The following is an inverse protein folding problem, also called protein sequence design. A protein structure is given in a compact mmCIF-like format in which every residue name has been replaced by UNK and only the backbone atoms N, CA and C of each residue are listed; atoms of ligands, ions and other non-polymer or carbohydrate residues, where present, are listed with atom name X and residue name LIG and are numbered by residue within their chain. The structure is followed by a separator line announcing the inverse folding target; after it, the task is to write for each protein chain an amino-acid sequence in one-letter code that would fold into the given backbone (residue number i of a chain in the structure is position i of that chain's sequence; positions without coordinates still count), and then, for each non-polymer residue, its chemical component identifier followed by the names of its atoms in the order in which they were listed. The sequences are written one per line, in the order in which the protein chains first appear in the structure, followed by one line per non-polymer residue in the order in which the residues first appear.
data_IF_280945053702
#
_entry.id   IF_280945053702
#
_cell.length_a   1.000
_cell.length_b   1.000
_cell.length_c   1.000
_cell.angle_alpha   90.00
_cell.angle_beta   90.00
_cell.angle_gamma   90.00
#
_symmetry.space_group_name_H-M   'P 1'
#
loop_
_entity.id
_entity.type
_entity.pdbx_description
1 polymer ?
#
# COMPACT_ATOMS: atom_id res chain seq x y z
N UNK A 1 -4.37 21.65 7.72
CA UNK A 1 -4.62 20.03 8.30
C UNK A 1 -6.16 19.62 7.73
N UNK A 2 -6.24 19.80 6.51
CA UNK A 2 -7.64 19.30 5.88
C UNK A 2 -7.33 18.43 5.17
N UNK A 3 -8.66 17.56 6.00
CA UNK A 3 -9.20 16.10 6.30
C UNK A 3 -9.86 15.90 4.80
N UNK A 4 -9.76 15.06 3.74
CA UNK A 4 -10.03 14.92 2.48
C UNK A 4 -10.77 15.20 2.21
N UNK A 5 -11.80 16.30 1.40
CA UNK A 5 -12.89 16.21 1.18
C UNK A 5 -13.88 15.02 0.56
N UNK A 6 -14.95 15.08 0.26
CA UNK A 6 -15.94 14.17 -0.65
C UNK A 6 -15.27 14.01 -2.10
N UNK A 7 -14.57 15.31 -2.57
CA UNK A 7 -14.51 15.64 -4.53
C UNK A 7 -12.99 15.07 -4.40
N UNK A 8 -12.43 14.95 -3.52
CA UNK A 8 -10.82 14.31 -3.36
C UNK A 8 -10.99 12.92 -3.77
N UNK A 9 -12.36 12.26 -3.05
CA UNK A 9 -12.58 11.19 -3.12
C UNK A 9 -13.06 10.63 -4.39
N UNK A 10 -13.87 11.48 -5.39
CA UNK A 10 -14.26 11.28 -6.88
C UNK A 10 -13.43 12.08 -7.72
N UNK A 11 -12.21 12.54 -7.87
CA UNK A 11 -11.07 12.29 -8.14
C UNK A 11 -10.19 10.60 -8.13
N UNK A 12 -9.87 10.49 -6.62
CA UNK A 12 -9.41 9.56 -6.81
C UNK A 12 -10.31 8.45 -7.45
N UNK A 13 -11.24 7.95 -7.22
CA UNK A 13 -11.82 6.87 -7.74
C UNK A 13 -12.61 7.15 -9.80
N UNK A 14 -11.99 8.24 -10.00
CA UNK A 14 -11.92 8.66 -11.51
C UNK A 14 -10.86 8.29 -12.65
N UNK A 15 -9.59 8.00 -11.48
CA UNK A 15 -8.38 7.34 -11.71
C UNK A 15 -8.89 6.13 -11.70
N UNK A 16 -8.30 4.92 -12.13
CA UNK A 16 -8.84 3.33 -11.66
C UNK A 16 -7.11 2.58 -10.76
N UNK A 17 -6.72 3.84 -9.96
CA UNK A 17 -5.99 3.61 -9.27
C UNK A 17 -6.53 2.83 -7.94
N UNK A 18 -6.68 1.10 -8.32
CA UNK A 18 -6.71 0.30 -6.95
C UNK A 18 -5.74 0.50 -6.09
N UNK A 19 -6.11 0.65 -4.65
CA UNK A 19 -5.28 1.45 -3.27
C UNK A 19 -3.96 1.72 -3.40
N UNK A 20 -3.71 2.38 -3.97
CA UNK A 20 -1.98 2.50 -4.61
C UNK A 20 -1.31 2.37 -2.86
N UNK A 21 -0.03 1.95 -3.35
CA UNK A 21 0.75 1.63 -2.15
C UNK A 21 1.11 2.86 -1.25
N UNK A 22 1.17 3.92 -1.90
CA UNK A 22 0.47 5.48 -0.72
C UNK A 22 -0.76 5.24 0.18
N UNK A 23 -1.29 4.58 -0.29
CA UNK A 23 -2.26 4.55 1.36
C UNK A 23 -2.02 3.23 1.71
N UNK A 24 -1.55 2.04 1.45
CA UNK A 24 -0.86 1.28 2.51
C UNK A 24 0.34 1.43 3.56
N UNK A 25 1.41 1.83 2.60
CA UNK A 25 2.35 2.25 3.45
C UNK A 25 2.29 2.76 4.68
N UNK A 26 1.89 4.34 4.33
CA UNK A 26 1.51 4.92 5.39
C UNK A 26 0.75 4.44 6.71
N UNK A 27 -0.09 3.26 6.60
CA UNK A 27 -0.69 2.95 7.35
C UNK A 27 -0.45 1.87 7.93
N UNK A 28 0.41 1.12 7.24
CA UNK A 28 1.13 0.05 7.75
C UNK A 28 2.54 0.57 8.92
N UNK A 29 3.12 2.03 8.44
CA UNK A 29 4.25 2.23 9.14
C UNK A 29 3.32 3.08 10.00
N UNK A 30 2.40 3.00 10.38
CA UNK A 30 1.54 3.60 11.83
C UNK A 30 0.74 2.30 12.06
N UNK A 31 1.11 0.73 12.09
CA UNK A 31 0.72 0.24 12.55
C UNK A 31 -1.09 -0.39 12.54
N UNK A 32 -1.42 0.71 11.80
CA UNK A 32 -3.04 0.65 11.42
C UNK A 32 -3.48 -0.54 10.53
N UNK A 33 -2.49 -1.35 9.70
CA UNK A 33 -2.92 -2.36 9.29
C UNK A 33 -3.01 -3.81 10.07
N UNK A 34 -4.32 -4.24 10.49
CA UNK A 34 -4.60 -5.91 10.65
C UNK A 34 -4.07 -6.78 10.01
N UNK A 35 -4.50 -7.21 8.23
CA UNK A 35 -4.44 -8.20 7.96
C UNK A 35 -4.19 -7.15 6.66
N UNK A 36 -3.20 -7.75 6.16
CA UNK A 36 -2.82 -7.59 4.29
C UNK A 36 -2.81 -8.73 3.37
N UNK A 37 -3.12 -8.43 2.44
CA UNK A 37 -3.47 -9.26 1.32
C UNK A 37 -2.54 -8.97 -0.29
N UNK A 38 -1.55 -9.43 -0.48
CA UNK A 38 -1.05 -9.38 -1.51
C UNK A 38 -0.94 -10.46 -2.89
N UNK A 39 -0.77 -9.71 -3.52
CA UNK A 39 -0.62 -10.83 -4.70
C UNK A 39 0.67 -11.04 -5.28
N UNK A 40 0.99 -12.43 -5.21
CA UNK A 40 1.47 -13.56 -5.10
C UNK A 40 3.00 -12.37 -6.81
N UNK A 41 3.86 -12.21 -6.13
CA UNK A 41 5.61 -12.05 -7.25
C UNK A 41 4.73 -10.76 -7.47
N UNK A 42 3.66 -9.91 -7.10
CA UNK A 42 3.57 -8.48 -7.16
C UNK A 42 4.59 -7.23 -6.47
N UNK A 43 5.23 -6.51 -7.72
CA UNK A 43 6.15 -5.83 -6.83
C UNK A 43 5.67 -4.20 -7.15
N UNK A 44 6.29 -3.14 -6.18
CA UNK A 44 6.28 -1.87 -7.11
C UNK A 44 7.57 -1.25 -6.69
N UNK A 45 7.80 0.02 -7.74
CA UNK A 45 9.60 0.47 -7.34
C UNK A 45 9.18 1.64 -6.95
N UNK A 46 9.64 2.37 -5.49
CA UNK A 46 10.02 3.61 -5.49
C UNK A 46 10.43 3.80 -4.22
N UNK A 47 10.54 5.21 -3.43
CA UNK A 47 10.89 5.79 -2.38
C UNK A 47 9.59 5.95 -1.57
N UNK A 48 9.95 5.90 0.21
CA UNK A 48 8.90 6.29 1.25
C UNK A 48 9.64 7.14 2.10
N UNK A 49 9.66 8.06 2.35
CA UNK A 49 9.69 9.05 3.33
C UNK A 49 8.70 9.04 4.93
N UNK A 50 9.36 8.41 5.46
CA UNK A 50 8.72 8.09 6.99
C UNK A 50 8.21 9.18 7.54
N UNK A 51 9.20 10.39 7.52
CA UNK A 51 8.76 11.25 8.42
C UNK A 51 7.65 12.13 7.38
N UNK A 52 7.63 12.47 6.24
CA UNK A 52 6.02 13.17 5.69
C UNK A 52 5.22 12.28 5.07
N UNK A 53 5.54 10.90 5.33
CA UNK A 53 4.63 9.51 5.15
C UNK A 53 4.41 9.95 3.43
N UNK A 54 5.21 10.13 2.78
CA UNK A 54 4.70 10.35 1.57
C UNK A 54 5.47 9.00 0.80
N UNK A 55 5.05 8.64 -0.48
CA UNK A 55 5.32 7.56 -1.63
C UNK A 55 5.29 7.77 -2.59
N UNK A 56 6.53 7.61 -3.15
CA UNK A 56 6.94 8.02 -4.98
C UNK A 56 7.28 6.65 -5.68
N UNK A 57 6.36 6.15 -6.71
CA UNK A 57 6.35 4.91 -6.98
C UNK A 57 6.96 5.39 -8.53
N UNK A 58 7.64 4.34 -8.86
CA UNK A 58 8.45 4.40 -10.20
C UNK A 58 8.17 3.17 -11.05
N UNK A 59 7.73 3.17 -12.38
CA UNK A 59 7.77 1.69 -13.37
C UNK A 59 9.36 1.47 -13.46
N UNK A 60 10.35 1.99 -13.65
CA UNK A 60 11.93 1.29 -13.65
C UNK A 60 12.45 1.98 -12.21
N UNK A 61 13.38 0.59 -11.57
CA UNK A 61 13.88 0.79 -10.50
C UNK A 61 15.06 1.97 -10.25
N UNK A 62 15.30 2.78 -9.77
CA UNK A 62 16.39 3.65 -9.61
C UNK A 62 17.49 3.33 -8.39
N UNK A 63 18.77 3.68 -8.76
CA UNK A 63 19.66 3.52 -7.31
C UNK A 63 18.73 3.50 -6.04
N UNK A 64 18.75 2.78 -5.25
CA UNK A 64 18.15 3.34 -4.21
C UNK A 64 16.64 3.33 -3.57
N UNK A 65 15.95 2.83 -4.59
CA UNK A 65 14.31 2.18 -5.05
C UNK A 65 14.56 1.11 -4.12
N UNK A 66 13.20 0.94 -3.36
CA UNK A 66 12.82 -0.22 -2.74
C UNK A 66 11.63 -0.83 -3.24
N UNK A 67 11.54 -1.97 -3.36
CA UNK A 67 10.00 -2.63 -3.20
C UNK A 67 9.38 -2.21 -1.95
N UNK A 68 8.23 -1.50 -2.47
CA UNK A 68 7.46 -0.87 -1.52
C UNK A 68 6.33 -1.86 -1.31
N UNK A 69 6.01 -2.60 -1.95
CA UNK A 69 4.77 -4.05 -1.30
C UNK A 69 5.52 -4.90 -0.53
N UNK A 70 7.22 -5.36 -0.48
CA UNK A 70 7.73 -5.83 0.41
C UNK A 70 8.15 -5.12 1.74
N UNK A 71 8.23 -3.43 1.48
CA UNK A 71 8.19 -2.51 2.51
C UNK A 71 7.22 -2.08 3.11
N UNK A 72 5.59 -2.59 2.84
CA UNK A 72 4.47 -2.49 3.40
C UNK A 72 4.60 -3.83 4.22
N UNK A 73 4.90 -4.96 3.40
CA UNK A 73 4.68 -6.20 4.13
C UNK A 73 5.70 -6.17 5.93
N UNK A 74 6.67 -5.97 5.23
CA UNK A 74 7.82 -5.33 6.69
C UNK A 74 6.68 -4.82 7.75
N UNK A 75 6.51 -3.07 7.65
CA UNK A 75 6.13 -2.75 8.43
C UNK A 75 4.80 -3.40 8.75
N UNK A 76 4.04 -3.99 8.63
CA UNK A 76 2.90 -5.05 8.89
C UNK A 76 2.84 -6.25 9.83
N UNK A 77 4.21 -6.51 9.36
CA UNK A 77 4.69 -7.70 10.45
C UNK A 77 5.29 -7.10 11.61
N UNK A 78 5.88 -5.75 11.41
CA UNK A 78 6.47 -5.50 12.35
C UNK A 78 5.47 -4.82 13.65
N UNK A 79 4.36 -4.70 12.91
CA UNK A 79 3.48 -4.32 13.88
C UNK A 79 2.38 -5.26 14.06
N UNK A 80 2.95 -6.05 14.08
CA UNK A 80 1.82 -7.86 14.30
C UNK A 80 0.96 -8.20 13.71
N UNK A 81 1.11 -7.55 12.58
CA UNK A 81 -0.31 -7.68 11.74
C UNK A 81 -0.18 -8.90 10.81
N UNK A 82 -1.40 -9.77 10.13
CA UNK A 82 -1.05 -11.02 9.00
C UNK A 82 -0.76 -10.48 7.77
N UNK A 83 -0.18 -11.18 7.21
CA UNK A 83 0.23 -10.68 5.73
C UNK A 83 -0.04 -12.76 4.91
N UNK A 84 -1.08 -12.34 3.93
CA UNK A 84 -1.61 -13.30 3.03
C UNK A 84 -1.04 -13.45 1.66
N UNK A 85 -0.14 -13.91 1.22
CA UNK A 85 0.67 -13.57 -0.61
C UNK A 85 -0.35 -14.54 -1.00
N UNK A 86 -1.44 -14.20 -1.94
CA UNK A 86 -2.39 -14.59 -2.54
C UNK A 86 -1.83 -15.10 -4.46
N UNK A 87 -3.00 -16.01 -4.57
CA UNK A 87 -3.01 -15.91 -6.15
C UNK A 87 -3.44 -14.29 -7.00
N UNK A 88 -3.67 -14.14 -8.59
CA UNK A 88 -4.31 -12.93 -8.54
C UNK A 88 -6.14 -13.82 -8.23
N UNK A 89 -6.39 -14.70 -8.80
CA UNK A 89 -7.74 -15.66 -8.65
C UNK A 89 -8.50 -15.35 -7.40
N UNK A 90 -7.83 -15.35 -6.28
CA UNK A 90 -8.06 -15.07 -4.89
C UNK A 90 -7.77 -13.32 -4.03
N UNK A 91 -7.48 -12.92 -5.08
CA UNK A 91 -7.60 -11.25 -4.57
C UNK A 91 -8.82 -11.02 -4.55
N UNK A 92 -9.16 -10.16 -3.48
CA UNK A 92 -10.76 -9.70 -3.02
C UNK A 92 -10.65 -8.49 -4.20
N UNK A 93 -9.97 -8.05 -5.00
CA UNK A 93 -10.27 -7.13 -5.66
C UNK A 93 -8.97 -6.95 -6.89
N UNK A 94 -8.67 -6.53 -8.06
CA UNK A 94 -8.06 -6.05 -9.22
C UNK A 94 -6.68 -5.49 -8.95
N UNK A 95 -6.56 -5.08 -7.73
CA UNK A 95 -5.30 -4.56 -7.39
C UNK A 95 -4.15 -5.36 -6.88
N UNK A 96 -3.17 -5.03 -6.43
CA UNK A 96 -2.00 -5.64 -5.84
C UNK A 96 -2.13 -5.67 -4.30
N UNK A 97 -2.72 -5.06 -3.72
CA UNK A 97 -3.12 -4.87 -2.32
C UNK A 97 -4.23 -4.88 -1.98
N UNK A 98 -4.37 -5.49 -1.12
CA UNK A 98 -6.08 -5.30 0.08
C UNK A 98 -5.70 -5.59 1.55
N UNK A 99 -6.75 -4.59 2.29
CA UNK A 99 -6.18 -4.41 3.41
C UNK A 99 -7.34 -3.81 4.32
N UNK A 100 -7.30 -4.84 5.81
CA UNK A 100 -8.15 -4.86 7.03
C UNK A 100 -7.32 -3.74 7.55
N UNK A 101 -7.87 -2.83 8.62
CA UNK A 101 -7.24 -1.98 9.12
C UNK A 101 -7.62 -2.00 11.07
N UNK A 102 -7.29 -2.09 11.82
CA UNK A 102 -7.63 -1.56 13.09
C UNK A 102 -8.86 -0.71 12.94
N UNK A 103 -9.74 -1.34 14.61
CA UNK A 103 -10.56 -0.20 15.05
C UNK A 103 -9.78 0.32 16.10
#
# INVERSE_FOLDING_TARGET
MGLFQIDDLHTLAEYRQWPCVSLFLPAACNGRVRTLFIQRHARTWGTFDPQRLSVETRENPAKGDVDLIDLVTIHVLLHRGKVHAVRRDQMPTDGLQAAIFRC
#
